data_IF_335186714775
#
_entry.id   IF_335186714775
#
_cell.length_a   1.000
_cell.length_b   1.000
_cell.length_c   1.000
_cell.angle_alpha   90.00
_cell.angle_beta   90.00
_cell.angle_gamma   90.00
#
_symmetry.space_group_name_H-M   'P 1'
#
loop_
_entity.id
_entity.type
_entity.pdbx_description
1 polymer ?
#
# COMPACT_ATOMS: atom_id res chain seq x y z
N UNK A 1 -6.84 15.55 -2.44
CA UNK A 1 -8.21 15.46 -2.40
C UNK A 1 -8.54 14.81 -1.37
N UNK A 2 -10.07 15.59 -0.84
CA UNK A 2 -10.54 14.69 0.52
C UNK A 2 -11.28 13.82 -0.12
N UNK A 3 -11.62 12.45 0.50
CA UNK A 3 -12.31 11.51 0.10
C UNK A 3 -13.63 10.93 1.02
N UNK A 4 -14.29 10.98 0.66
CA UNK A 4 -15.61 10.43 2.36
C UNK A 4 -15.14 8.73 2.51
N UNK A 5 -15.37 8.88 3.95
CA UNK A 5 -15.23 7.24 4.55
C UNK A 5 -16.54 6.96 5.18
N UNK A 6 -16.98 6.07 4.87
CA UNK A 6 -18.31 5.54 5.77
C UNK A 6 -17.44 3.81 5.99
N UNK A 7 -17.06 3.80 7.37
CA UNK A 7 -16.65 2.72 7.97
C UNK A 7 -17.14 2.53 9.60
N UNK A 8 -17.87 1.63 9.71
CA UNK A 8 -17.91 0.91 10.89
C UNK A 8 -19.37 1.88 11.73
N UNK A 9 -20.36 2.64 10.68
CA UNK A 9 -21.05 3.12 10.52
C UNK A 9 -20.61 4.54 11.34
N UNK A 10 -19.31 4.71 11.43
CA UNK A 10 -18.72 6.10 11.37
C UNK A 10 -18.40 6.84 9.93
N UNK A 11 -18.71 8.10 10.12
CA UNK A 11 -18.79 8.66 8.86
C UNK A 11 -17.32 9.92 9.10
N UNK A 12 -16.17 9.33 8.24
CA UNK A 12 -15.32 10.08 8.03
C UNK A 12 -14.62 10.42 6.80
N UNK A 13 -13.27 11.41 6.84
CA UNK A 13 -12.86 12.18 6.09
C UNK A 13 -11.38 11.51 5.49
N UNK A 14 -11.00 11.02 4.77
CA UNK A 14 -9.51 10.51 4.29
C UNK A 14 -9.30 11.82 3.49
N UNK A 15 -7.87 11.81 3.73
CA UNK A 15 -7.15 12.89 2.71
C UNK A 15 -5.89 12.37 2.19
N UNK A 16 -6.09 12.21 0.91
CA UNK A 16 -4.98 11.77 -0.17
C UNK A 16 -3.96 12.41 0.02
N UNK A 17 -2.38 11.70 0.55
CA UNK A 17 -1.49 12.14 0.28
C UNK A 17 -0.29 11.10 0.90
N UNK A 18 0.33 11.28 1.61
CA UNK A 18 1.64 10.56 1.67
C UNK A 18 1.13 9.69 3.14
N UNK A 19 0.62 8.45 3.43
CA UNK A 19 -0.03 7.16 4.11
C UNK A 19 1.36 7.03 4.78
N UNK A 20 1.21 6.56 6.19
CA UNK A 20 2.24 5.30 6.57
C UNK A 20 1.38 4.10 6.09
N UNK A 21 1.97 3.00 6.37
CA UNK A 21 1.45 1.73 6.00
C UNK A 21 0.20 1.24 7.44
N UNK A 22 -0.84 0.33 6.76
CA UNK A 22 -1.73 0.46 7.45
C UNK A 22 -1.94 -1.51 7.75
N UNK A 23 -1.07 -2.04 6.57
CA UNK A 23 -1.53 -3.71 6.33
C UNK A 23 -0.14 -3.94 5.26
N UNK A 24 -0.20 -5.51 5.66
CA UNK A 24 0.60 -6.22 4.50
C UNK A 24 -0.32 -7.43 4.30
N UNK A 25 -0.66 -7.72 2.71
CA UNK A 25 -1.55 -8.94 2.34
C UNK A 25 -0.16 -9.87 1.96
N UNK A 26 -0.16 -10.97 2.30
CA UNK A 26 0.78 -11.85 1.69
C UNK A 26 -0.11 -13.35 1.33
N UNK A 27 0.49 -13.72 0.46
CA UNK A 27 0.34 -15.32 -0.06
C UNK A 27 -0.45 -16.26 1.26
N UNK A 28 -0.02 -16.52 2.47
CA UNK A 28 -0.55 -16.86 3.31
C UNK A 28 -1.95 -16.27 4.24
N UNK A 29 -2.44 -14.83 3.89
CA UNK A 29 -3.48 -14.23 3.76
C UNK A 29 -4.42 -14.43 2.83
N UNK A 30 -4.12 -14.81 1.46
CA UNK A 30 -4.96 -15.10 0.02
C UNK A 30 -5.58 -16.10 0.31
N UNK A 31 -6.49 -15.89 -0.08
CA UNK A 31 -7.20 -18.14 -0.60
C UNK A 31 -7.20 -18.23 -2.02
N UNK A 32 -7.04 -17.18 -2.67
CA UNK A 32 -6.17 -17.77 -4.23
C UNK A 32 -5.10 -16.98 -4.42
N UNK A 33 -4.76 -17.15 -5.74
CA UNK A 33 -3.72 -16.97 -6.04
C UNK A 33 -4.37 -14.40 -6.81
N UNK A 34 -3.19 -14.35 -6.11
CA UNK A 34 -3.41 -12.89 -6.27
C UNK A 34 -2.67 -12.52 -7.98
N UNK A 35 -4.20 -11.70 -8.83
CA UNK A 35 -3.85 -11.19 -9.61
C UNK A 35 -3.34 -10.41 -9.88
N UNK A 36 -2.33 -10.06 -10.65
CA UNK A 36 -1.84 -8.93 -11.55
C UNK A 36 -2.04 -8.52 -12.91
N UNK A 37 -3.27 -7.25 -12.60
CA UNK A 37 -3.16 -6.41 -14.34
C UNK A 37 -2.39 -5.29 -14.55
N UNK A 38 -2.37 -4.93 -15.64
CA UNK A 38 -1.23 -3.84 -16.05
C UNK A 38 -1.98 -3.00 -17.31
N UNK A 39 -2.18 -2.48 -17.04
CA UNK A 39 -2.77 -0.88 -18.58
C UNK A 39 -1.63 -0.52 -19.14
N UNK A 40 -1.57 -1.39 -20.55
CA UNK A 40 -0.06 -0.25 -21.34
C UNK A 40 -0.83 1.10 -22.14
N UNK A 41 -0.17 1.99 -21.88
CA UNK A 41 -0.24 3.23 -22.67
C UNK A 41 -0.87 3.01 -23.86
N UNK A 42 -2.40 3.41 -24.17
CA UNK A 42 -2.83 3.91 -25.00
C UNK A 42 -2.90 5.14 -25.63
N UNK A 43 -3.11 5.10 -27.10
CA UNK A 43 -3.24 6.54 -28.18
C UNK A 43 -4.60 7.37 -27.55
N UNK A 44 -5.59 6.38 -27.16
CA UNK A 44 -6.44 7.03 -26.26
C UNK A 44 -6.51 7.66 -24.84
N UNK A 45 -5.25 7.42 -24.29
CA UNK A 45 -4.81 7.61 -23.06
C UNK A 45 -4.66 9.41 -23.01
N UNK A 46 -5.46 9.91 -21.82
CA UNK A 46 -5.20 11.59 -21.67
C UNK A 46 -3.70 11.64 -21.51
N UNK A 47 -3.36 12.83 -21.92
CA UNK A 47 -1.90 13.08 -21.36
C UNK A 47 -1.92 14.53 -21.14
N UNK A 48 -3.08 15.50 -20.73
CA UNK A 48 -3.24 16.60 -20.30
C UNK A 48 -4.47 16.58 -19.46
N UNK A 49 -4.77 17.35 -18.55
CA UNK A 49 -6.02 17.42 -17.96
C UNK A 49 -6.49 19.36 -17.98
N UNK A 50 -7.29 19.89 -18.56
CA UNK A 50 -7.89 20.62 -18.36
C UNK A 50 -9.07 21.31 -17.33
N UNK A 51 -8.35 21.84 -16.46
CA UNK A 51 -8.94 22.01 -14.84
C UNK A 51 -9.75 23.27 -14.59
N UNK A 52 -11.41 23.26 -15.39
CA UNK A 52 -12.12 24.58 -15.01
C UNK A 52 -12.77 24.65 -13.30
N UNK A 53 -12.58 25.51 -13.03
CA UNK A 53 -12.63 26.65 -11.06
C UNK A 53 -13.20 27.80 -11.62
N UNK A 54 -13.99 27.57 -10.63
CA UNK A 54 -14.50 29.46 -9.84
C UNK A 54 -13.23 30.31 -9.78
N UNK A 55 -12.82 31.26 -10.10
CA UNK A 55 -11.96 31.99 -9.30
C UNK A 55 -12.84 32.95 -8.56
N UNK A 56 -11.71 32.81 -7.30
CA UNK A 56 -12.43 33.58 -5.95
C UNK A 56 -12.86 35.15 -5.93
N UNK A 57 -11.70 35.41 -7.19
CA UNK A 57 -11.69 37.13 -7.06
C UNK A 57 -12.89 37.54 -8.20
N UNK A 58 -12.77 36.88 -9.64
CA UNK A 58 -13.72 37.36 -10.60
C UNK A 58 -14.52 36.83 -10.42
N UNK A 59 -15.04 35.56 -9.56
CA UNK A 59 -16.73 34.86 -9.46
C UNK A 59 -16.81 34.27 -11.57
N UNK A 60 -15.73 34.58 -11.96
CA UNK A 60 -16.23 33.48 -13.37
C UNK A 60 -15.15 32.47 -13.50
N UNK A 61 -15.99 31.68 -14.27
CA UNK A 61 -15.34 30.39 -14.83
C UNK A 61 -14.49 30.28 -15.73
N UNK A 62 -13.18 30.02 -15.13
CA UNK A 62 -11.67 29.92 -15.54
C UNK A 62 -10.93 28.54 -15.82
N UNK A 63 -10.27 28.51 -17.14
CA UNK A 63 -9.74 27.21 -16.87
C UNK A 63 -8.15 27.31 -16.43
N UNK A 64 -7.42 26.32 -16.21
CA UNK A 64 -5.90 26.04 -15.83
C UNK A 64 -5.61 24.80 -16.83
N UNK A 65 -4.87 25.04 -17.23
CA UNK A 65 -3.99 24.04 -18.19
C UNK A 65 -3.05 22.83 -17.39
N UNK A 66 -3.24 21.49 -16.99
CA UNK A 66 -2.28 20.69 -16.26
C UNK A 66 -1.85 19.64 -17.34
N UNK A 67 -0.43 19.69 -17.82
CA UNK A 67 0.58 19.44 -18.33
C UNK A 67 1.89 18.91 -17.73
N UNK A 68 2.40 18.08 -18.11
CA UNK A 68 4.23 17.93 -17.91
C UNK A 68 4.74 18.27 -17.85
N UNK A 69 6.15 18.89 -17.76
CA UNK A 69 7.36 19.80 -18.72
C UNK A 69 7.41 19.17 -19.95
N UNK A 70 7.76 17.93 -19.84
CA UNK A 70 7.86 17.03 -21.08
C UNK A 70 6.91 16.98 -22.59
N UNK A 71 5.82 17.18 -22.17
CA UNK A 71 4.35 17.48 -23.17
C UNK A 71 3.56 18.45 -22.18
N UNK A 72 4.42 19.48 -23.48
CA UNK A 72 3.48 20.74 -23.04
C UNK A 72 2.30 20.59 -24.36
N UNK A 73 1.83 19.47 -25.12
CA UNK A 73 0.98 19.89 -26.32
C UNK A 73 0.48 18.67 -26.22
N UNK A 74 -0.52 17.92 -25.50
CA UNK A 74 -0.96 16.61 -25.34
C UNK A 74 -1.82 16.32 -26.63
N UNK A 75 -1.73 15.30 -27.28
CA UNK A 75 -2.75 14.67 -27.97
C UNK A 75 -3.88 14.53 -27.51
N UNK A 76 -3.99 14.55 -26.25
CA UNK A 76 -5.78 14.14 -25.85
C UNK A 76 -5.74 14.70 -24.34
N UNK A 77 -6.53 15.69 -24.38
CA UNK A 77 -7.01 16.70 -22.79
C UNK A 77 -8.42 16.12 -22.25
N UNK A 78 -8.21 15.48 -20.72
CA UNK A 78 -9.03 15.55 -20.10
C UNK A 78 -10.17 16.67 -19.56
N UNK A 79 -11.45 17.07 -20.14
CA UNK A 79 -11.78 18.18 -19.03
C UNK A 79 -12.47 17.74 -18.04
N UNK A 80 -11.87 18.85 -16.75
CA UNK A 80 -12.17 18.11 -15.16
C UNK A 80 -12.76 19.35 -14.62
N UNK A 81 -13.95 19.44 -14.84
CA UNK A 81 -14.80 20.45 -13.53
C UNK A 81 -14.25 20.84 -11.86
N UNK A 82 -14.70 21.43 -11.31
CA UNK A 82 -14.83 21.66 -9.92
C UNK A 82 -15.26 23.11 -9.68
N UNK A 83 -16.23 22.59 -9.22
CA UNK A 83 -17.81 23.48 -8.75
C UNK A 83 -17.54 24.31 -6.81
N UNK A 84 -16.36 24.78 -6.82
CA UNK A 84 -15.98 25.46 -6.15
C UNK A 84 -14.91 26.03 -5.96
N UNK A 85 -15.07 27.29 -5.62
CA UNK A 85 -14.31 28.57 -5.46
C UNK A 85 -13.17 28.82 -5.37
N UNK A 86 -11.86 28.67 -5.73
CA UNK A 86 -10.66 28.28 -5.58
C UNK A 86 -9.38 29.10 -6.28
N UNK A 87 -8.50 29.22 -5.67
CA UNK A 87 -6.90 29.78 -6.73
C UNK A 87 -6.86 29.02 -7.62
N UNK A 88 -6.28 29.41 -9.00
CA UNK A 88 -5.59 28.98 -9.75
C UNK A 88 -4.65 27.60 -9.42
N UNK A 89 -3.84 28.23 -8.88
CA UNK A 89 -2.53 27.29 -8.01
C UNK A 89 -3.32 26.14 -7.79
N UNK A 90 -4.45 26.26 -6.94
CA UNK A 90 -5.31 25.40 -6.37
C UNK A 90 -6.02 24.24 -7.30
N UNK A 91 -6.21 24.88 -8.41
CA UNK A 91 -6.74 24.41 -9.20
C UNK A 91 -6.03 23.16 -9.89
N UNK A 92 -4.58 23.64 -10.51
CA UNK A 92 -4.00 23.47 -11.05
C UNK A 92 -2.90 22.01 -10.09
N UNK A 93 -2.89 22.22 -9.05
CA UNK A 93 -2.46 21.39 -8.72
C UNK A 93 -3.61 19.98 -7.72
N UNK A 94 -4.48 20.23 -8.35
CA UNK A 94 -5.69 19.34 -8.35
C UNK A 94 -5.57 18.32 -9.61
N UNK A 95 -5.37 19.56 -11.00
CA UNK A 95 -5.40 18.72 -12.13
C UNK A 95 -4.29 17.81 -12.30
N UNK A 96 -3.01 18.21 -11.91
CA UNK A 96 -1.87 17.56 -12.25
C UNK A 96 -2.12 16.90 -11.27
N UNK A 97 -2.09 16.54 -9.85
CA UNK A 97 -2.32 15.20 -9.55
C UNK A 97 -3.32 14.33 -9.72
N UNK A 98 -4.62 14.29 -10.59
CA UNK A 98 -5.08 13.74 -11.49
C UNK A 98 -4.53 13.30 -12.84
N UNK A 99 -3.55 13.96 -13.62
CA UNK A 99 -2.84 13.63 -14.73
C UNK A 99 -1.67 12.75 -14.14
N UNK A 100 -1.10 12.71 -12.64
CA UNK A 100 0.19 12.13 -12.32
C UNK A 100 -0.60 10.84 -11.84
N UNK A 101 -1.92 10.76 -11.25
CA UNK A 101 -2.52 9.20 -10.97
C UNK A 101 -2.58 8.35 -12.53
N UNK A 102 -3.09 8.95 -13.52
CA UNK A 102 -3.67 8.53 -14.67
C UNK A 102 -2.52 7.63 -15.08
N UNK A 103 -1.10 9.26 -15.90
CA UNK A 103 0.08 8.51 -16.05
C UNK A 103 0.63 7.40 -15.19
N UNK A 104 0.54 6.99 -14.28
CA UNK A 104 2.20 5.99 -13.58
C UNK A 104 1.06 5.16 -12.61
N UNK A 105 -0.72 5.27 -12.01
CA UNK A 105 -1.26 4.01 -11.37
C UNK A 105 -1.74 3.08 -12.59
N UNK A 106 -0.85 2.54 -13.28
CA UNK A 106 -1.22 1.46 -14.40
C UNK A 106 -1.00 0.22 -13.64
N UNK A 107 -1.39 -0.45 -12.89
CA UNK A 107 -1.09 -1.44 -12.35
C UNK A 107 -2.01 -1.96 -11.24
N UNK A 108 -2.90 -3.10 -11.56
CA UNK A 108 -4.30 -3.01 -10.91
C UNK A 108 -3.69 -4.65 -10.19
N UNK A 109 -3.61 -4.50 -8.69
CA UNK A 109 -3.74 -6.03 -7.83
C UNK A 109 -5.17 -6.44 -6.79
N UNK A 110 -5.43 -7.92 -7.93
CA UNK A 110 -7.16 -8.07 -6.80
C UNK A 110 -6.44 -9.07 -6.44
N UNK A 111 -6.70 -9.18 -5.03
CA UNK A 111 -6.64 -10.20 -4.12
C UNK A 111 -7.85 -11.20 -3.27
N UNK A 112 -8.14 -12.23 -3.44
CA UNK A 112 -9.04 -12.93 -2.36
C UNK A 112 -8.66 -13.25 -1.48
N UNK A 113 -9.04 -12.28 0.04
CA UNK A 113 -8.59 -12.52 1.08
C UNK A 113 -9.56 -13.24 2.20
N UNK A 114 -9.35 -13.65 3.17
CA UNK A 114 -10.76 -14.26 4.32
C UNK A 114 -10.74 -13.32 5.08
N UNK A 115 -10.76 -12.76 6.16
CA UNK A 115 -11.35 -12.19 6.89
C UNK A 115 -10.88 -11.18 7.16
N UNK A 116 -9.00 -10.97 6.54
CA UNK A 116 -8.43 -9.61 6.55
C UNK A 116 -8.68 -8.51 6.02
N UNK A 117 -9.69 -9.13 4.52
CA UNK A 117 -10.11 -7.41 3.80
C UNK A 117 -10.44 -6.67 4.59
N UNK A 118 -11.13 -7.05 5.87
CA UNK A 118 -12.29 -6.34 6.67
C UNK A 118 -11.52 -5.29 7.79
N UNK A 119 -9.61 -5.13 7.44
CA UNK A 119 -9.11 -4.56 8.55
C UNK A 119 -8.39 -3.54 7.05
N UNK A 120 -9.41 -3.79 6.01
CA UNK A 120 -8.79 -2.02 4.94
C UNK A 120 -9.93 -1.84 4.94
N UNK A 121 -9.57 -0.27 4.65
CA UNK A 121 -10.70 0.80 3.78
C UNK A 121 -9.95 1.07 2.93
N UNK A 122 -10.68 1.77 1.90
CA UNK A 122 -11.13 2.88 0.84
C UNK A 122 -9.84 3.88 0.74
N UNK A 123 -8.81 3.87 0.64
CA UNK A 123 -7.37 4.55 0.30
C UNK A 123 -6.64 4.56 1.38
N UNK A 124 -6.48 3.06 2.20
CA UNK A 124 -5.52 2.44 3.03
C UNK A 124 -3.93 2.15 2.04
N UNK A 125 -3.02 2.32 2.69
CA UNK A 125 -2.00 2.28 1.95
C UNK A 125 -0.84 0.86 2.37
N UNK A 126 -0.98 0.14 1.60
CA UNK A 126 -0.83 -1.61 1.88
C UNK A 126 0.62 -1.58 1.31
N UNK A 127 1.11 -3.16 2.09
CA UNK A 127 2.19 -3.23 1.60
C UNK A 127 2.30 -4.82 0.64
N UNK A 128 2.15 -5.25 -0.39
CA UNK A 128 1.90 -6.50 -0.89
C UNK A 128 2.67 -6.83 -1.46
N UNK A 129 2.88 -8.72 -1.39
CA UNK A 129 4.11 -9.75 -1.74
C UNK A 129 2.82 -10.87 -2.72
N UNK A 130 3.42 -11.38 -3.74
CA UNK A 130 2.63 -12.82 -3.99
C UNK A 130 3.68 -13.60 -4.36
N UNK A 131 3.08 -14.81 -4.38
CA UNK A 131 3.67 -16.15 -4.49
C UNK A 131 4.77 -16.38 -5.91
N UNK A 132 4.79 -14.92 -6.83
CA UNK A 132 5.62 -15.45 -8.00
C UNK A 132 7.22 -15.46 -7.72
N UNK A 133 7.87 -16.34 -8.23
CA UNK A 133 9.16 -16.83 -8.13
C UNK A 133 10.42 -16.14 -8.22
N UNK A 134 9.67 -15.11 -9.00
CA UNK A 134 10.96 -13.68 -9.38
C UNK A 134 10.66 -12.34 -8.45
N UNK A 135 9.44 -12.72 -7.75
CA UNK A 135 9.26 -11.56 -6.29
C UNK A 135 10.19 -11.62 -5.09
N UNK A 136 10.84 -12.48 -4.80
CA UNK A 136 12.05 -12.98 -3.76
C UNK A 136 11.38 -12.05 -2.75
N UNK A 137 10.19 -12.66 -2.51
CA UNK A 137 9.02 -12.62 -1.39
C UNK A 137 9.03 -13.26 -0.59
N UNK A 138 9.20 -13.76 0.51
CA UNK A 138 8.85 -15.20 1.21
C UNK A 138 8.21 -14.76 2.94
N UNK A 139 6.82 -14.83 3.23
CA UNK A 139 6.13 -14.69 4.24
C UNK A 139 6.63 -16.11 4.97
N UNK A 140 6.60 -16.13 6.46
CA UNK A 140 6.64 -16.71 7.81
C UNK A 140 6.20 -16.27 8.87
N UNK A 141 5.76 -17.35 9.45
CA UNK A 141 5.15 -16.58 11.30
C UNK A 141 6.59 -16.72 12.17
N UNK A 142 6.30 -15.96 13.13
CA UNK A 142 7.22 -15.68 14.33
C UNK A 142 7.19 -16.34 15.17
N UNK A 143 7.62 -17.33 16.18
CA UNK A 143 7.10 -18.55 16.81
C UNK A 143 7.52 -18.38 18.36
N UNK A 144 8.53 -17.71 18.06
CA UNK A 144 9.29 -16.94 19.06
C UNK A 144 10.27 -15.91 18.99
N UNK A 145 10.74 -14.88 20.51
CA UNK A 145 11.03 -13.66 19.98
C UNK A 145 11.77 -13.67 21.67
N UNK A 146 13.08 -13.16 21.36
CA UNK A 146 13.96 -13.05 22.63
C UNK A 146 14.03 -11.59 22.37
N UNK A 147 14.72 -10.30 23.04
CA UNK A 147 15.16 -9.47 22.86
C UNK A 147 15.54 -8.75 23.95
N UNK A 148 16.75 -7.87 23.68
CA UNK A 148 17.37 -6.56 24.54
C UNK A 148 17.25 -5.44 24.08
N UNK A 149 17.93 -4.18 24.79
CA UNK A 149 18.21 -3.02 23.96
C UNK A 149 19.02 -2.73 22.90
N UNK A 150 19.44 -3.62 22.42
CA UNK A 150 20.33 -3.71 21.12
C UNK A 150 19.33 -4.07 19.99
N UNK A 151 19.13 -5.58 20.19
CA UNK A 151 19.06 -6.19 19.08
C UNK A 151 17.10 -6.80 19.62
N UNK A 152 16.41 -7.57 18.72
CA UNK A 152 15.26 -8.22 18.50
C UNK A 152 15.49 -9.68 17.72
N UNK A 153 15.95 -10.84 18.44
CA UNK A 153 16.11 -12.25 18.29
C UNK A 153 14.74 -13.11 17.91
N UNK A 154 14.27 -12.94 16.48
CA UNK A 154 13.37 -14.05 15.80
C UNK A 154 13.38 -15.49 15.55
N UNK A 155 12.69 -16.14 15.52
CA UNK A 155 12.66 -17.56 14.95
C UNK A 155 11.17 -17.49 14.49
N UNK A 156 11.53 -17.91 13.22
CA UNK A 156 10.24 -18.13 12.54
C UNK A 156 10.07 -20.00 11.66
N UNK A 157 9.24 -20.21 11.45
CA UNK A 157 8.04 -21.02 11.56
C UNK A 157 9.09 -21.94 9.56
N UNK A 158 9.32 -21.35 8.96
CA UNK A 158 10.08 -22.06 7.36
C UNK A 158 11.36 -21.32 7.45
N UNK A 159 12.34 -21.70 6.58
CA UNK A 159 13.96 -21.73 6.25
C UNK A 159 14.00 -19.82 5.45
N UNK A 160 14.45 -18.88 6.13
CA UNK A 160 14.48 -18.10 5.18
C UNK A 160 15.81 -18.11 3.92
N UNK A 161 15.49 -17.44 2.86
CA UNK A 161 16.12 -17.62 1.42
C UNK A 161 17.30 -16.54 1.45
N UNK A 162 18.31 -16.59 2.32
CA UNK A 162 19.66 -15.51 2.49
C UNK A 162 20.07 -15.55 0.97
N UNK A 163 19.83 -15.97 -0.07
CA UNK A 163 20.40 -16.18 -1.81
C UNK A 163 20.04 -14.43 -1.88
N UNK A 164 18.85 -13.70 -1.34
CA UNK A 164 18.81 -12.75 -1.72
C UNK A 164 19.79 -11.81 -1.59
N UNK A 165 19.75 -10.79 -2.68
CA UNK A 165 20.32 -9.66 -2.64
C UNK A 165 20.06 -8.24 -1.63
N UNK A 166 20.99 -8.03 -0.24
CA UNK A 166 20.74 -7.30 0.70
C UNK A 166 19.50 -7.19 1.05
N UNK A 167 19.01 -8.40 2.04
CA UNK A 167 18.06 -8.97 2.36
C UNK A 167 17.25 -8.12 3.63
N UNK A 168 15.95 -7.97 3.78
CA UNK A 168 15.09 -6.77 4.54
C UNK A 168 14.04 -7.95 4.88
N UNK A 169 13.03 -6.78 5.68
CA UNK A 169 12.17 -7.77 6.44
C UNK A 169 10.84 -6.56 6.72
N UNK A 170 9.91 -6.85 7.04
CA UNK A 170 9.03 -6.18 7.23
C UNK A 170 7.78 -7.25 8.05
N UNK A 171 7.76 -6.58 9.58
CA UNK A 171 7.13 -7.12 10.47
C UNK A 171 5.90 -6.99 10.35
N UNK A 172 4.89 -7.64 10.61
CA UNK A 172 3.45 -7.18 10.60
C UNK A 172 2.91 -7.97 11.99
N UNK A 173 2.19 -7.13 12.82
CA UNK A 173 1.99 -7.45 14.62
C UNK A 173 0.52 -8.01 13.90
N UNK A 174 0.13 -7.98 15.48
CA UNK A 174 -1.13 -9.00 15.63
C UNK A 174 -2.48 -7.45 15.37
N UNK A 175 -1.99 -6.57 15.96
CA UNK A 175 -2.67 -5.67 15.68
C UNK A 175 -3.49 -5.63 13.76
N UNK A 176 -2.32 -6.18 13.05
CA UNK A 176 -2.87 -6.13 11.38
C UNK A 176 -1.65 -4.98 11.37
N UNK A 177 -0.85 -4.35 11.56
CA UNK A 177 -0.04 -2.69 10.92
C UNK A 177 1.15 -3.54 11.10
N UNK A 178 1.78 -2.89 9.80
CA UNK A 178 3.23 -3.42 9.49
C UNK A 178 4.18 -2.74 10.23
N UNK A 179 5.44 -2.95 10.78
CA UNK A 179 6.74 -2.33 11.07
C UNK A 179 6.57 -1.07 10.35
N UNK A 180 6.79 0.24 11.12
CA UNK A 180 7.51 1.65 10.14
C UNK A 180 7.79 1.78 9.37
N UNK A 181 9.00 0.80 8.97
CA UNK A 181 9.85 0.73 8.31
C UNK A 181 10.62 -0.50 7.89
N UNK A 182 10.97 -0.49 6.80
CA UNK A 182 11.50 -1.75 6.25
C UNK A 182 13.12 -2.25 7.49
N UNK A 183 12.92 -3.31 7.95
CA UNK A 183 13.95 -3.37 8.68
C UNK A 183 15.46 -4.28 7.96
N UNK A 184 15.91 -4.26 8.49
CA UNK A 184 17.56 -4.91 8.11
C UNK A 184 17.94 -6.17 8.84
N UNK A 185 17.51 -7.49 8.31
CA UNK A 185 17.95 -8.67 9.52
C UNK A 185 19.44 -9.17 9.20
N UNK A 186 19.84 -9.74 9.97
CA UNK A 186 20.77 -10.21 10.05
C UNK A 186 20.49 -11.60 10.67
N UNK A 187 21.78 -12.85 10.10
CA UNK A 187 21.33 -13.79 9.78
C UNK A 187 21.87 -14.49 11.28
N UNK A 188 21.21 -15.28 12.06
CA UNK A 188 21.51 -16.40 12.90
C UNK A 188 21.93 -17.75 12.78
N UNK A 189 20.66 -18.27 11.86
CA UNK A 189 20.59 -19.38 11.35
C UNK A 189 19.89 -19.44 10.33
N UNK A 190 19.49 -20.91 9.84
CA UNK A 190 18.23 -21.02 8.37
C UNK A 190 16.69 -20.21 9.23
N UNK A 191 16.57 -20.54 10.49
CA UNK A 191 15.02 -20.21 11.15
C UNK A 191 14.97 -19.21 12.02
N UNK A 192 16.47 -18.21 12.17
CA UNK A 192 16.94 -17.60 12.94
C UNK A 192 17.59 -16.46 12.59
N UNK A 193 16.83 -15.10 12.60
CA UNK A 193 17.31 -13.94 12.20
C UNK A 193 17.24 -12.82 13.83
N UNK A 194 17.99 -11.68 13.70
CA UNK A 194 18.47 -10.65 14.55
C UNK A 194 18.11 -9.35 13.86
N UNK A 195 16.82 -8.55 14.02
CA UNK A 195 16.71 -6.95 13.87
C UNK A 195 17.08 -5.87 14.78
N UNK A 196 17.70 -4.85 14.84
CA UNK A 196 17.63 -4.20 15.55
C UNK A 196 16.82 -3.76 16.91
N UNK A 197 16.86 -3.23 17.57
CA UNK A 197 15.97 -2.88 18.36
C UNK A 197 15.62 -1.49 18.61
N UNK A 198 14.27 -1.79 18.62
CA UNK A 198 13.38 0.20 18.06
C UNK A 198 12.26 -0.03 18.75
N UNK A 199 12.34 1.36 19.93
CA UNK A 199 10.87 1.62 20.10
C UNK A 199 9.85 1.49 19.63
N UNK A 200 9.59 2.12 18.29
CA UNK A 200 8.30 1.52 17.23
C UNK A 200 8.28 0.37 17.37
N UNK A 201 8.60 -0.63 17.91
CA UNK A 201 8.61 -2.27 17.45
C UNK A 201 7.62 -2.99 18.42
N UNK A 202 7.58 -2.44 19.91
CA UNK A 202 6.92 -2.69 21.24
C UNK A 202 6.99 -4.06 20.95
N UNK A 203 8.14 -4.98 21.36
CA UNK A 203 8.66 -6.31 21.58
C UNK A 203 7.63 -6.59 22.94
N UNK A 204 7.54 -6.01 23.74
CA UNK A 204 6.12 -6.30 25.04
C UNK A 204 5.12 -6.27 25.02
N UNK A 205 4.36 -5.91 24.07
CA UNK A 205 3.24 -5.89 23.25
C UNK A 205 2.53 -7.52 22.75
N UNK A 206 3.50 -7.76 22.29
CA UNK A 206 3.61 -9.23 21.29
C UNK A 206 2.94 -10.49 22.50
N UNK A 207 1.95 -10.98 22.01
CA UNK A 207 1.75 -12.29 22.50
C UNK A 207 1.86 -13.51 21.92
N UNK A 208 2.74 -14.22 21.99
CA UNK A 208 3.38 -15.28 21.73
C UNK A 208 2.70 -16.44 22.17
N UNK A 209 2.01 -16.52 23.71
CA UNK A 209 2.02 -17.92 23.83
C UNK A 209 0.28 -18.20 24.13
N UNK A 210 -0.38 -17.40 23.67
CA UNK A 210 -1.84 -17.36 23.49
C UNK A 210 -2.44 -18.13 22.18
N UNK A 211 -2.62 -19.20 21.73
CA UNK A 211 -3.19 -20.21 20.38
C UNK A 211 -4.44 -19.24 19.99
N UNK A 212 -5.30 -18.56 21.27
CA UNK A 212 -6.60 -17.84 19.86
C UNK A 212 -6.04 -16.12 19.34
N UNK A 213 -4.72 -15.86 19.40
CA UNK A 213 -4.17 -15.13 18.77
C UNK A 213 -3.09 -15.58 17.78
N UNK A 214 -3.26 -14.76 16.52
CA UNK A 214 -2.47 -15.10 15.28
C UNK A 214 -1.02 -14.47 15.91
N UNK A 215 0.04 -15.45 15.30
CA UNK A 215 1.24 -14.98 15.64
C UNK A 215 1.70 -13.84 14.71
N UNK A 216 2.71 -12.99 15.36
CA UNK A 216 3.50 -11.78 14.30
C UNK A 216 3.62 -12.40 12.97
N UNK A 217 3.77 -12.15 12.34
CA UNK A 217 4.41 -12.19 10.44
C UNK A 217 5.41 -11.53 10.05
N UNK A 218 5.98 -12.31 9.03
CA UNK A 218 7.49 -11.84 8.87
C UNK A 218 7.51 -11.48 7.39
N UNK A 219 7.54 -10.85 6.75
CA UNK A 219 7.90 -10.97 5.01
C UNK A 219 9.23 -10.61 4.80
N UNK A 220 9.62 -11.57 4.68
CA UNK A 220 10.83 -11.21 3.65
C UNK A 220 11.16 -10.88 2.84
N UNK A 221 12.28 -10.13 1.75
CA UNK A 221 12.24 -9.90 1.00
C UNK A 221 13.38 -8.94 0.17
N UNK A 222 13.88 -9.04 -1.23
CA UNK A 222 15.28 -8.80 -1.68
C UNK A 222 15.06 -7.31 -1.85
N UNK A 223 15.79 -6.15 -0.92
CA UNK A 223 16.34 -4.97 -0.98
C UNK A 223 15.94 -3.90 -2.26
N UNK A 224 16.00 -4.42 -3.85
CA UNK A 224 15.69 -4.15 -4.94
C UNK A 224 14.49 -4.35 -5.60
N UNK A 225 14.08 -5.40 -5.95
CA UNK A 225 12.90 -5.77 -5.88
C UNK A 225 11.74 -5.44 -5.51
N UNK A 226 11.96 -5.40 -3.62
CA UNK A 226 10.81 -4.98 -2.88
C UNK A 226 9.24 -5.64 -2.89
N UNK A 227 8.76 -5.75 -1.54
CA UNK A 227 7.78 -5.63 -1.78
C UNK A 227 6.88 -4.68 -2.19
N UNK A 228 5.40 -5.28 -3.18
CA UNK A 228 4.43 -4.14 -3.67
C UNK A 228 4.09 -3.28 -3.20
N UNK A 229 3.78 -2.57 -3.24
CA UNK A 229 2.83 -1.37 -2.67
C UNK A 229 1.25 -1.32 -3.38
N UNK A 230 0.53 -0.35 -3.05
CA UNK A 230 -0.83 -0.46 -3.26
C UNK A 230 -1.65 0.37 -2.61
N UNK A 231 -2.29 1.04 -3.45
CA UNK A 231 -3.50 1.71 -2.60
C UNK A 231 -4.80 1.32 -2.90
N UNK A 232 -5.64 0.85 -1.58
CA UNK A 232 -7.06 0.32 -1.75
C UNK A 232 -8.31 0.96 -2.34
N UNK A 233 -8.58 0.45 -3.46
CA UNK A 233 -9.81 1.02 -4.19
C UNK A 233 -11.28 0.35 -3.72
N UNK A 234 -11.24 -0.17 -3.08
CA UNK A 234 -12.32 -1.21 -3.11
C UNK A 234 -12.61 -2.51 -2.12
N UNK A 235 -13.00 -2.19 -1.37
CA UNK A 235 -13.12 -3.76 -0.49
C UNK A 235 -14.65 -4.37 -0.68
N UNK A 236 -14.71 -5.35 -0.85
CA UNK A 236 -16.14 -5.92 -1.49
C UNK A 236 -16.41 -7.02 -1.26
N UNK A 237 -17.16 -7.78 -0.41
CA UNK A 237 -17.74 -9.30 0.03
C UNK A 237 -18.45 -9.78 -1.30
N UNK A 238 -17.31 -10.72 -1.80
CA UNK A 238 -17.91 -12.03 -2.59
C UNK A 238 -18.43 -12.86 -1.51
N UNK A 239 -19.30 -13.34 -2.24
CA UNK A 239 -20.26 -14.76 -1.39
C UNK A 239 -19.86 -15.95 -1.35
N UNK A 240 -19.73 -16.38 0.05
CA UNK A 240 -19.01 -16.96 1.14
C UNK A 240 -17.87 -16.74 1.43
N UNK A 241 -17.77 -15.53 2.25
CA UNK A 241 -16.99 -15.61 3.20
C UNK A 241 -15.07 -14.81 2.05
N UNK A 242 -15.89 -14.10 1.18
CA UNK A 242 -14.62 -14.16 -0.18
C UNK A 242 -14.20 -12.29 0.21
N UNK A 243 -13.65 -11.73 0.27
CA UNK A 243 -13.30 -10.23 -0.47
C UNK A 243 -12.36 -10.01 -1.54
N UNK A 244 -12.77 -9.29 -2.96
CA UNK A 244 -11.64 -9.03 -3.38
C UNK A 244 -11.09 -7.66 -3.19
N UNK A 245 -9.91 -7.52 -2.98
CA UNK A 245 -9.72 -6.39 -2.58
C UNK A 245 -8.77 -5.66 -4.37
N UNK A 246 -9.33 -4.51 -4.26
CA UNK A 246 -8.38 -3.69 -5.67
C UNK A 246 -7.62 -2.86 -5.46
N UNK A 247 -5.71 -3.22 -5.67
CA UNK A 247 -5.43 -1.90 -5.17
C UNK A 247 -4.48 -1.57 -6.56
N UNK A 248 -4.50 -0.22 -6.56
CA UNK A 248 -3.79 0.42 -7.98
C UNK A 248 -2.49 1.31 -7.37
#
# INVERSE_FOLDING_TARGET
MGYFLLSDGLLSVGREGVKSWTGIITPQDTVEEMQTSFRVPSEDDFDGVDVKYINPVTWAEETVQCRTPENPFPRKTEAYTIDVAMTADRAWRIGMRRLMKYLHQRRTYTATTSMLGWCHDFGDHIILSDDIPTGKTQSCLIDAMIYDFQKITLHVTEPLDWSYANPRCWIQFQDGRPSSRMLTPQRVDDFTLTVPYNDDLHPDDWIMDDPDIDLPKLLFCDSEKGARHGIVQEVAPSGDQQLSDYCT
#
